data_IF_405528061194
#
_entry.id   IF_405528061194
#
_cell.length_a   1.000
_cell.length_b   1.000
_cell.length_c   1.000
_cell.angle_alpha   90.00
_cell.angle_beta   90.00
_cell.angle_gamma   90.00
#
_symmetry.space_group_name_H-M   'P 1'
#
loop_
_entity.id
_entity.type
_entity.pdbx_description
1 polymer ?
#
# COMPACT_ATOMS: atom_id res chain seq x y z
N UNK A 1 49.19 61.62 77.17
CA UNK A 1 50.47 61.53 76.69
C UNK A 1 49.70 59.69 76.62
N UNK A 2 49.56 59.33 75.42
CA UNK A 2 48.73 57.93 75.38
C UNK A 2 49.50 56.50 75.78
N UNK A 3 49.50 55.99 76.29
CA UNK A 3 50.28 55.22 76.65
C UNK A 3 50.29 53.74 75.58
N UNK A 4 51.18 53.05 75.70
CA UNK A 4 51.36 51.70 75.10
C UNK A 4 50.19 50.58 75.21
N UNK A 5 49.70 50.58 76.15
CA UNK A 5 48.51 49.97 76.59
C UNK A 5 47.20 50.29 76.40
N UNK A 6 46.78 51.56 76.26
CA UNK A 6 45.87 52.00 75.92
C UNK A 6 45.39 51.70 74.37
N UNK A 7 46.64 52.05 73.47
CA UNK A 7 47.02 51.84 71.98
C UNK A 7 46.34 50.05 71.82
N UNK A 8 47.08 49.55 72.83
CA UNK A 8 46.93 48.01 72.36
C UNK A 8 45.24 47.46 72.38
N UNK A 9 44.55 48.24 73.59
CA UNK A 9 43.44 47.81 73.76
C UNK A 9 42.46 48.42 72.93
N UNK A 10 42.52 49.61 72.56
CA UNK A 10 41.83 50.23 71.50
C UNK A 10 42.07 49.11 70.27
N UNK A 11 43.08 48.67 69.78
CA UNK A 11 43.33 47.73 68.75
C UNK A 11 42.26 46.84 68.93
N UNK A 12 42.39 45.63 70.19
CA UNK A 12 41.76 44.95 70.50
C UNK A 12 40.64 44.39 70.38
N UNK A 13 39.83 46.27 71.06
CA UNK A 13 38.83 46.31 71.13
C UNK A 13 37.99 46.69 69.69
N UNK A 14 38.98 47.34 68.71
CA UNK A 14 38.71 47.43 66.86
C UNK A 14 38.51 45.56 66.68
N UNK A 15 39.65 45.42 66.53
CA UNK A 15 39.47 44.10 65.84
C UNK A 15 38.70 42.84 66.68
N UNK A 16 38.14 42.79 67.78
CA UNK A 16 37.03 42.24 68.61
C UNK A 16 35.58 43.04 67.74
N UNK A 17 35.79 44.04 67.32
CA UNK A 17 34.45 44.44 66.85
C UNK A 17 33.48 43.96 65.95
N UNK A 18 32.68 42.68 66.63
CA UNK A 18 31.74 41.91 66.32
C UNK A 18 30.80 42.37 65.44
N UNK A 19 30.43 44.12 65.41
CA UNK A 19 29.64 44.26 64.47
C UNK A 19 29.90 44.49 63.01
N UNK A 20 31.47 45.70 63.43
CA UNK A 20 31.67 45.22 61.93
C UNK A 20 31.99 44.08 61.16
N UNK A 21 32.49 43.05 61.60
CA UNK A 21 32.90 41.06 61.26
C UNK A 21 31.35 40.90 60.99
N UNK A 22 30.09 41.18 61.81
CA UNK A 22 28.52 40.71 61.53
C UNK A 22 28.65 41.17 59.92
N UNK A 23 28.89 42.69 59.68
CA UNK A 23 27.83 43.10 58.09
C UNK A 23 29.03 42.65 57.36
N UNK A 24 30.46 42.23 57.50
CA UNK A 24 31.13 41.76 56.36
C UNK A 24 30.65 40.58 55.73
N UNK A 25 30.38 39.80 56.66
CA UNK A 25 29.12 38.24 56.77
C UNK A 25 27.97 38.53 56.41
N UNK A 26 27.33 39.33 56.31
CA UNK A 26 25.65 39.68 56.16
C UNK A 26 26.19 39.94 54.53
N UNK A 27 27.28 40.99 54.20
CA UNK A 27 27.54 41.23 52.69
C UNK A 27 27.50 40.00 51.43
N UNK A 28 28.73 39.55 52.18
CA UNK A 28 29.21 38.12 51.78
C UNK A 28 28.12 37.29 51.37
N UNK A 29 26.97 37.05 52.32
CA UNK A 29 25.89 35.56 52.70
C UNK A 29 24.80 35.99 51.56
N UNK A 30 24.99 38.07 51.38
CA UNK A 30 23.60 38.71 50.49
C UNK A 30 24.03 38.18 49.36
N UNK A 31 25.42 38.22 49.05
CA UNK A 31 26.01 38.07 47.69
C UNK A 31 26.24 36.87 47.07
N UNK A 32 26.58 35.67 47.65
CA UNK A 32 26.28 34.39 47.72
C UNK A 32 25.00 33.90 47.25
N UNK A 33 24.39 34.62 48.39
CA UNK A 33 22.62 34.37 47.67
C UNK A 33 22.17 34.73 46.38
N UNK A 34 22.46 36.05 46.09
CA UNK A 34 22.01 36.26 44.52
C UNK A 34 22.74 35.75 43.85
N UNK A 35 23.68 35.29 43.72
CA UNK A 35 24.32 34.30 42.78
C UNK A 35 24.06 32.94 42.94
N UNK A 36 23.80 32.45 44.05
CA UNK A 36 23.00 31.01 44.20
C UNK A 36 21.61 30.88 43.10
N UNK A 37 20.47 32.06 43.48
CA UNK A 37 19.27 32.39 42.85
C UNK A 37 19.93 32.53 41.57
N UNK A 38 20.82 33.20 40.88
CA UNK A 38 20.54 33.71 39.66
C UNK A 38 21.22 32.23 38.66
N UNK A 39 21.88 31.83 39.12
CA UNK A 39 22.59 30.00 38.82
C UNK A 39 21.78 29.02 39.02
N UNK A 40 20.50 29.22 40.10
CA UNK A 40 19.57 28.31 39.90
C UNK A 40 18.26 28.34 38.62
N UNK A 41 17.86 30.08 38.65
CA UNK A 41 16.95 30.02 37.48
C UNK A 41 17.74 29.89 36.16
N UNK A 42 18.78 29.84 36.04
CA UNK A 42 19.60 29.67 34.65
C UNK A 42 19.57 28.30 34.41
N UNK A 43 19.96 27.71 35.40
CA UNK A 43 19.91 25.85 35.25
C UNK A 43 18.55 25.49 35.24
N UNK A 44 17.63 26.19 35.88
CA UNK A 44 16.00 26.07 35.26
C UNK A 44 15.81 26.53 33.89
N UNK A 45 15.78 27.07 33.60
CA UNK A 45 15.59 27.21 31.99
C UNK A 45 16.71 26.55 30.86
N UNK A 46 17.99 26.00 31.21
CA UNK A 46 18.61 25.59 30.49
C UNK A 46 18.41 23.88 30.98
N UNK A 47 17.30 23.38 31.68
CA UNK A 47 16.91 22.33 31.56
C UNK A 47 15.67 21.99 31.24
N UNK A 48 14.58 23.15 31.25
CA UNK A 48 13.56 23.61 30.55
C UNK A 48 13.83 23.23 28.64
N UNK A 49 14.63 24.35 28.73
CA UNK A 49 15.49 24.48 26.76
C UNK A 49 15.18 22.96 26.43
N UNK A 50 16.27 22.36 26.91
CA UNK A 50 17.25 21.12 26.85
C UNK A 50 15.62 20.15 26.69
N UNK A 51 14.59 19.72 27.19
CA UNK A 51 13.71 19.08 27.41
C UNK A 51 12.81 19.08 26.40
N UNK A 52 12.99 21.00 26.01
CA UNK A 52 11.72 21.03 24.76
C UNK A 52 12.89 20.93 23.25
N UNK A 53 14.06 20.83 23.26
CA UNK A 53 15.14 19.97 22.26
C UNK A 53 14.52 18.84 21.76
N UNK A 54 14.91 18.45 23.01
CA UNK A 54 14.67 16.71 22.89
C UNK A 54 13.55 15.91 22.66
N UNK A 55 12.33 17.01 23.22
CA UNK A 55 11.24 16.78 22.23
C UNK A 55 10.43 16.65 21.16
N UNK A 56 11.33 18.21 20.35
CA UNK A 56 11.33 18.85 19.27
C UNK A 56 12.11 17.73 18.15
N UNK A 57 13.32 17.32 18.94
CA UNK A 57 14.02 16.30 17.83
C UNK A 57 13.00 14.74 17.74
N UNK A 58 12.65 14.28 18.63
CA UNK A 58 12.11 13.01 18.82
C UNK A 58 11.12 13.47 17.88
N UNK A 59 9.70 14.10 17.52
CA UNK A 59 9.11 14.43 16.50
C UNK A 59 9.34 14.79 15.31
N UNK A 60 10.55 15.37 15.12
CA UNK A 60 10.96 15.58 13.99
C UNK A 60 11.92 14.26 13.48
N UNK A 61 12.07 13.34 14.22
CA UNK A 61 12.74 11.68 13.97
C UNK A 61 11.30 11.08 13.61
N UNK A 62 10.19 11.32 14.10
CA UNK A 62 9.24 10.53 14.06
C UNK A 62 8.79 11.07 12.79
N UNK A 63 8.60 12.15 12.05
CA UNK A 63 7.98 12.61 10.99
C UNK A 63 9.05 12.09 9.92
N UNK A 64 10.38 12.21 10.34
CA UNK A 64 10.95 11.54 8.89
C UNK A 64 10.86 10.04 9.12
N UNK A 65 11.05 9.23 10.04
CA UNK A 65 10.38 7.79 9.74
C UNK A 65 9.18 7.52 8.81
N UNK A 66 8.01 8.35 9.41
CA UNK A 66 6.54 8.46 8.81
C UNK A 66 7.15 8.57 7.27
N UNK A 67 7.75 9.71 7.06
CA UNK A 67 7.63 9.87 5.34
C UNK A 67 8.29 9.33 4.92
N UNK A 68 9.15 8.55 5.06
CA UNK A 68 10.07 7.47 4.61
C UNK A 68 10.01 5.95 4.51
N UNK A 69 8.55 6.04 5.34
CA UNK A 69 7.17 4.98 5.29
C UNK A 69 6.56 4.85 4.19
N UNK A 70 6.01 6.30 4.09
CA UNK A 70 4.89 7.01 3.05
C UNK A 70 6.07 6.39 1.50
N UNK A 71 6.95 7.21 1.51
CA UNK A 71 7.83 7.20 0.02
C UNK A 71 8.18 5.53 -0.39
N UNK A 72 8.39 4.62 0.78
CA UNK A 72 8.50 3.32 0.54
C UNK A 72 7.53 2.42 -0.16
N UNK A 73 6.52 2.07 0.85
CA UNK A 73 5.05 2.44 0.27
C UNK A 73 4.69 2.50 -0.78
N UNK A 74 4.67 3.41 -1.60
CA UNK A 74 4.88 4.70 -2.51
C UNK A 74 5.61 3.66 -3.94
N UNK A 75 6.73 3.67 -3.57
CA UNK A 75 7.80 2.77 -4.54
C UNK A 75 7.37 1.39 -4.83
N UNK A 76 7.11 0.73 -3.08
CA UNK A 76 6.40 -0.75 -3.71
C UNK A 76 4.85 -1.22 -4.76
N UNK A 77 4.19 0.24 -4.23
CA UNK A 77 2.51 0.11 -5.18
C UNK A 77 2.91 0.47 -6.41
N UNK A 78 3.75 1.34 -7.03
CA UNK A 78 4.00 1.58 -8.12
C UNK A 78 5.17 0.71 -9.07
N UNK A 79 5.64 -0.28 -8.39
CA UNK A 79 6.35 -1.83 -8.57
C UNK A 79 5.41 -2.96 -8.84
N UNK A 80 4.68 -2.60 -8.03
CA UNK A 80 3.69 -3.80 -8.49
C UNK A 80 3.29 -3.71 -9.39
N UNK A 81 2.01 -2.07 -9.76
CA UNK A 81 1.31 -1.92 -10.66
C UNK A 81 2.00 -1.98 -11.69
N UNK A 82 3.72 -1.63 -11.83
CA UNK A 82 4.50 -1.67 -13.49
C UNK A 82 4.35 -3.28 -13.83
N UNK A 83 4.71 -4.35 -13.04
CA UNK A 83 4.53 -5.92 -12.91
C UNK A 83 3.30 -6.19 -13.80
N UNK A 84 1.95 -5.95 -12.83
CA UNK A 84 0.74 -6.46 -13.33
C UNK A 84 0.63 -5.80 -14.96
N UNK A 85 0.98 -4.71 -15.31
CA UNK A 85 0.76 -4.10 -16.36
C UNK A 85 1.81 -4.45 -17.82
N UNK A 86 2.74 -4.79 -16.92
CA UNK A 86 4.05 -5.83 -18.06
C UNK A 86 3.26 -6.95 -18.42
N UNK A 87 2.93 -7.76 -17.56
CA UNK A 87 2.22 -8.99 -17.40
C UNK A 87 1.20 -9.11 -18.33
N UNK A 88 0.10 -8.04 -18.19
CA UNK A 88 -1.30 -7.85 -19.78
C UNK A 88 -0.54 -7.57 -20.39
N UNK A 89 0.34 -6.74 -20.69
CA UNK A 89 1.12 -6.90 -22.14
C UNK A 89 1.36 -8.11 -22.52
N UNK A 90 2.20 -8.54 -22.08
CA UNK A 90 2.52 -10.12 -22.47
C UNK A 90 1.61 -11.05 -22.76
N UNK A 91 0.72 -11.12 -21.62
CA UNK A 91 -0.53 -11.84 -22.47
C UNK A 91 -1.10 -11.49 -23.29
N UNK A 92 -1.40 -10.31 -23.43
CA UNK A 92 -1.79 -10.01 -24.72
C UNK A 92 -1.24 -10.09 -26.05
N UNK A 93 0.05 -9.84 -26.18
CA UNK A 93 1.06 -10.15 -27.28
C UNK A 93 0.85 -11.84 -27.80
N UNK A 94 0.69 -12.89 -26.32
CA UNK A 94 0.73 -14.26 -26.93
C UNK A 94 -0.96 -14.40 -27.07
N UNK A 95 -1.87 -13.69 -27.03
CA UNK A 95 -2.66 -13.46 -27.39
C UNK A 95 -3.24 -13.61 -28.72
N UNK A 96 -2.68 -12.57 -29.28
CA UNK A 96 -2.70 -12.10 -30.60
C UNK A 96 -1.72 -12.52 -31.52
N UNK A 97 -0.90 -13.37 -30.66
CA UNK A 97 0.08 -14.68 -31.62
C UNK A 97 -0.44 -15.87 -31.60
N UNK A 98 -1.49 -16.27 -30.83
CA UNK A 98 -2.24 -17.54 -30.83
C UNK A 98 -3.53 -17.01 -32.46
N UNK A 99 -3.74 -16.24 -32.32
CA UNK A 99 -5.08 -15.84 -33.29
C UNK A 99 -4.57 -15.42 -34.31
N UNK A 100 -3.01 -15.39 -34.52
CA UNK A 100 -2.63 -15.05 -35.90
C UNK A 100 -2.06 -16.09 -36.03
N UNK A 101 -1.84 -17.25 -35.45
CA UNK A 101 -1.32 -18.60 -36.17
C UNK A 101 -2.49 -20.15 -35.71
N UNK A 102 -3.75 -19.00 -35.71
CA UNK A 102 -4.51 -19.96 -35.41
C UNK A 102 -4.67 -20.58 -37.04
N UNK A 103 -4.25 -21.98 -37.47
CA UNK A 103 -4.10 -22.30 -38.54
C UNK A 103 -5.77 -22.77 -38.62
N UNK A 104 -6.63 -22.07 -39.90
CA UNK A 104 -7.53 -22.03 -39.74
C UNK A 104 -8.35 -21.04 -38.63
N UNK A 105 -9.12 -20.05 -39.31
CA UNK A 105 -10.53 -20.15 -39.07
C UNK A 105 -11.51 -21.51 -39.11
N UNK A 106 -11.35 -21.80 -38.04
CA UNK A 106 -12.55 -22.68 -37.17
C UNK A 106 -13.20 -21.75 -37.84
N UNK A 107 -14.10 -21.42 -39.00
CA UNK A 107 -15.46 -21.04 -39.32
C UNK A 107 -16.42 -21.44 -37.89
N UNK A 108 -16.43 -20.27 -37.25
CA UNK A 108 -17.07 -20.07 -36.08
C UNK A 108 -18.60 -19.59 -36.42
N UNK A 109 -18.77 -19.78 -37.83
CA UNK A 109 -19.91 -19.23 -38.81
C UNK A 109 -20.72 -21.13 -38.82
N UNK A 110 -20.10 -21.97 -37.74
CA UNK A 110 -20.60 -23.21 -38.47
C UNK A 110 -21.40 -24.25 -37.17
N UNK A 111 -20.25 -23.71 -36.41
CA UNK A 111 -20.98 -24.71 -34.68
C UNK A 111 -22.13 -24.42 -34.22
N UNK A 112 -23.83 -23.86 -34.84
CA UNK A 112 -24.36 -23.87 -34.50
C UNK A 112 -24.75 -25.21 -33.95
N UNK A 113 -25.04 -25.01 -32.70
CA UNK A 113 -25.57 -27.01 -31.97
C UNK A 113 -27.20 -26.90 -32.34
N UNK A 114 -27.31 -27.39 -33.56
CA UNK A 114 -28.82 -27.44 -33.93
C UNK A 114 -29.60 -28.26 -32.91
N UNK A 115 -30.16 -27.52 -32.35
CA UNK A 115 -31.31 -28.67 -31.84
C UNK A 115 -32.67 -28.67 -31.85
N UNK A 116 -33.32 -29.43 -31.89
CA UNK A 116 -35.17 -29.20 -32.04
C UNK A 116 -35.12 -29.13 -30.57
N UNK A 117 -36.14 -27.87 -30.76
CA UNK A 117 -37.00 -27.67 -29.64
C UNK A 117 -38.30 -28.66 -30.01
N UNK A 118 -39.30 -29.03 -29.19
CA UNK A 118 -40.78 -28.96 -29.56
C UNK A 118 -41.59 -28.36 -29.67
N UNK A 119 -41.44 -26.89 -29.36
CA UNK A 119 -42.04 -25.46 -29.78
C UNK A 119 -41.23 -24.53 -30.74
N UNK A 120 -40.47 -25.34 -31.11
CA UNK A 120 -39.64 -24.73 -32.65
C UNK A 120 -40.73 -24.77 -33.89
N UNK A 121 -40.60 -23.89 -34.80
CA UNK A 121 -41.29 -24.30 -36.40
C UNK A 121 -40.74 -25.07 -37.14
N UNK A 122 -41.29 -26.85 -37.08
CA UNK A 122 -40.78 -27.91 -38.21
C UNK A 122 -40.17 -26.92 -39.56
N UNK A 123 -40.97 -26.33 -40.07
CA UNK A 123 -40.15 -26.07 -41.46
C UNK A 123 -38.68 -25.44 -41.31
N UNK A 124 -38.47 -24.55 -40.38
CA UNK A 124 -37.55 -23.53 -40.24
C UNK A 124 -36.27 -24.44 -39.71
N UNK A 125 -36.48 -25.71 -39.15
CA UNK A 125 -35.25 -26.50 -38.28
C UNK A 125 -34.84 -27.09 -39.50
N UNK A 126 -36.09 -27.54 -40.51
CA UNK A 126 -35.68 -28.35 -41.53
C UNK A 126 -34.84 -27.70 -42.51
N UNK A 127 -34.89 -26.34 -42.86
CA UNK A 127 -34.16 -25.62 -43.45
C UNK A 127 -32.83 -25.14 -43.23
N UNK A 128 -32.91 -25.04 -41.66
CA UNK A 128 -31.52 -25.00 -41.24
C UNK A 128 -30.64 -26.62 -40.92
N UNK A 129 -31.50 -27.97 -41.13
CA UNK A 129 -30.99 -29.24 -40.80
C UNK A 129 -30.41 -29.27 -42.51
N UNK A 130 -31.09 -29.03 -43.41
CA UNK A 130 -30.32 -29.11 -44.79
C UNK A 130 -29.44 -28.44 -45.11
N UNK A 131 -29.40 -26.96 -44.47
CA UNK A 131 -28.13 -26.21 -45.13
C UNK A 131 -26.76 -27.02 -43.97
N UNK A 132 -26.96 -27.31 -42.99
CA UNK A 132 -26.05 -27.58 -42.15
C UNK A 132 -25.52 -29.36 -42.67
N UNK A 133 -26.12 -29.99 -43.24
CA UNK A 133 -25.86 -31.14 -43.63
C UNK A 133 -25.06 -31.13 -44.57
N UNK A 134 -25.29 -29.43 -45.86
CA UNK A 134 -24.39 -29.35 -46.81
C UNK A 134 -23.24 -28.93 -46.27
N UNK A 135 -23.20 -28.26 -45.74
CA UNK A 135 -21.81 -27.30 -44.99
C UNK A 135 -20.99 -28.48 -44.32
N UNK A 136 -21.71 -29.75 -44.09
CA UNK A 136 -20.73 -31.02 -43.69
C UNK A 136 -20.41 -31.99 -44.80
N UNK A 137 -20.96 -31.79 -45.96
CA UNK A 137 -20.35 -32.55 -47.18
C UNK A 137 -21.15 -34.03 -47.25
N UNK A 138 -22.35 -33.94 -45.90
CA UNK A 138 -23.25 -35.60 -46.23
C UNK A 138 -24.39 -35.39 -47.11
N UNK A 139 -24.03 -35.94 -48.04
CA UNK A 139 -25.21 -36.05 -49.25
C UNK A 139 -26.71 -36.73 -49.13
N UNK A 140 -27.31 -36.64 -48.66
CA UNK A 140 -29.01 -37.21 -48.56
C UNK A 140 -29.23 -37.91 -49.05
N UNK A 141 -28.69 -37.14 -50.77
CA UNK A 141 -29.50 -38.06 -51.39
C UNK A 141 -29.01 -38.35 -52.82
N UNK A 142 -28.17 -39.13 -52.60
CA UNK A 142 -27.32 -39.86 -53.25
C UNK A 142 -27.73 -41.39 -52.53
N UNK A 143 -27.63 -42.16 -53.70
CA UNK A 143 -27.81 -43.50 -53.76
C UNK A 143 -26.99 -44.48 -53.02
N UNK A 144 -26.21 -43.93 -52.18
CA UNK A 144 -25.33 -44.69 -51.34
C UNK A 144 -25.88 -44.52 -49.82
N UNK A 145 -26.00 -45.95 -48.98
CA UNK A 145 -26.39 -46.00 -48.01
C UNK A 145 -25.69 -45.03 -46.79
N UNK A 146 -24.60 -44.95 -46.96
CA UNK A 146 -23.59 -44.22 -45.77
C UNK A 146 -23.92 -42.76 -45.62
N UNK A 147 -24.39 -42.11 -46.45
CA UNK A 147 -24.63 -40.42 -46.39
C UNK A 147 -26.27 -40.25 -45.59
N UNK A 148 -27.17 -41.37 -46.52
CA UNK A 148 -28.40 -41.31 -45.29
C UNK A 148 -28.40 -41.66 -43.91
N UNK A 149 -27.74 -42.73 -43.74
CA UNK A 149 -27.22 -43.13 -42.54
C UNK A 149 -26.89 -41.67 -41.49
N UNK A 150 -25.62 -41.72 -42.09
CA UNK A 150 -24.92 -40.34 -41.36
C UNK A 150 -25.83 -39.26 -41.23
N UNK A 151 -26.92 -38.42 -41.83
CA UNK A 151 -27.87 -37.70 -41.67
C UNK A 151 -28.44 -38.17 -40.52
N UNK A 152 -28.87 -39.72 -40.47
CA UNK A 152 -30.33 -39.81 -39.84
C UNK A 152 -29.47 -39.46 -38.06
N UNK A 153 -28.16 -40.40 -37.99
CA UNK A 153 -27.44 -40.19 -37.27
C UNK A 153 -27.32 -38.76 -36.26
N UNK A 154 -27.27 -37.90 -37.30
CA UNK A 154 -27.47 -36.47 -37.45
C UNK A 154 -28.36 -35.79 -36.63
N UNK A 155 -29.52 -36.14 -37.26
CA UNK A 155 -31.03 -35.63 -36.53
C UNK A 155 -31.59 -36.59 -35.28
N UNK A 156 -31.14 -37.45 -35.40
CA UNK A 156 -31.03 -38.03 -33.66
C UNK A 156 -30.11 -37.26 -32.77
N UNK A 157 -29.28 -36.83 -32.93
CA UNK A 157 -28.36 -36.16 -32.25
C UNK A 157 -29.14 -34.50 -32.10
N UNK A 158 -29.84 -33.76 -33.08
CA UNK A 158 -30.04 -32.67 -32.75
C UNK A 158 -31.65 -32.93 -31.90
N UNK A 159 -32.18 -34.25 -31.81
CA UNK A 159 -33.59 -34.12 -31.44
C UNK A 159 -33.26 -34.68 -29.22
N UNK A 160 -33.13 -33.68 -28.43
CA UNK A 160 -32.82 -33.39 -27.66
C UNK A 160 -34.41 -34.31 -26.19
N UNK A 161 -34.38 -35.05 -25.95
CA UNK A 161 -34.96 -35.29 -24.54
C UNK A 161 -36.12 -36.45 -24.28
N UNK A 162 -36.35 -37.30 -25.68
CA UNK A 162 -36.71 -38.09 -25.50
C UNK A 162 -36.09 -39.32 -26.72
N UNK A 163 -35.56 -40.67 -26.08
CA UNK A 163 -35.27 -41.74 -27.03
C UNK A 163 -36.37 -41.89 -28.05
N UNK A 164 -36.04 -42.01 -29.42
CA UNK A 164 -37.20 -42.61 -30.07
C UNK A 164 -36.99 -43.91 -29.89
N UNK A 165 -37.80 -44.78 -29.52
CA UNK A 165 -38.18 -45.88 -29.18
C UNK A 165 -39.43 -46.08 -29.92
#
# INVERSE_FOLDING_TARGET
>A
MATITELVNAIDGYVDNRATTRNILIDQIKKATRQICQKENNLQRDIFQEQQRRYNAEAECDNEIIQKKANLYWYITIGKTREECQNNLNLQAQILALQNNLPNQINLAGIHYLYFNWDDSIPDFLAQFKLDLQNREIDSTGAGANGRAQAIGYLRSCMRGRTLE
#
